data_IF_706335751505
#
_entry.id   IF_706335751505
#
_cell.length_a   1.000
_cell.length_b   1.000
_cell.length_c   1.000
_cell.angle_alpha   90.00
_cell.angle_beta   90.00
_cell.angle_gamma   90.00
#
_symmetry.space_group_name_H-M   'P 1'
#
loop_
_entity.id
_entity.type
_entity.pdbx_description
1 polymer ?
#
# COMPACT_ATOMS: atom_id res chain seq x y z
N UNK A 1 -0.26 21.86 -17.22
CA UNK A 1 -1.43 21.15 -17.39
C UNK A 1 -1.91 22.16 -15.58
N UNK A 2 -3.43 22.40 -15.85
CA UNK A 2 -3.85 23.08 -14.48
C UNK A 2 -4.43 22.06 -13.81
N UNK A 3 -3.91 21.72 -12.75
CA UNK A 3 -4.62 20.62 -11.41
C UNK A 3 -6.24 21.59 -11.18
N UNK A 4 -7.39 20.52 -11.40
CA UNK A 4 -8.27 20.83 -11.42
C UNK A 4 -8.67 21.02 -9.95
N UNK A 5 -7.90 20.25 -9.06
CA UNK A 5 -7.86 19.98 -7.57
C UNK A 5 -7.71 21.57 -6.81
N UNK A 6 -8.50 21.58 -5.69
CA UNK A 6 -8.50 22.96 -4.35
C UNK A 6 -6.73 22.76 -4.08
N UNK A 7 -5.90 23.58 -4.05
CA UNK A 7 -4.47 23.43 -3.26
C UNK A 7 -4.66 23.18 -2.08
N UNK A 8 -5.80 23.43 -0.90
CA UNK A 8 -6.13 22.95 0.63
C UNK A 8 -6.12 21.29 0.48
N UNK A 9 -6.83 21.19 -0.80
CA UNK A 9 -7.32 20.08 -0.74
C UNK A 9 -5.57 18.77 -0.62
N UNK A 10 -5.43 19.42 -1.65
CA UNK A 10 -3.88 18.46 -2.22
C UNK A 10 -2.80 18.74 -1.08
N UNK A 11 -3.22 19.87 -0.13
CA UNK A 11 -2.06 19.77 1.43
C UNK A 11 -2.49 18.93 2.40
N UNK A 12 -3.77 18.84 2.02
CA UNK A 12 -4.69 17.78 3.57
C UNK A 12 -4.18 16.10 2.92
N UNK A 13 -3.88 15.86 1.69
CA UNK A 13 -4.18 14.17 1.44
C UNK A 13 -2.95 14.27 1.21
N UNK A 14 -1.67 15.24 1.03
CA UNK A 14 -0.36 14.97 1.43
C UNK A 14 0.17 14.83 3.06
N UNK A 15 -0.64 15.21 3.88
CA UNK A 15 -0.39 15.62 5.00
C UNK A 15 -1.06 14.11 5.76
N UNK A 16 -2.03 13.14 5.14
CA UNK A 16 -2.74 12.17 5.49
C UNK A 16 -1.04 10.94 4.96
N UNK A 17 -0.90 11.31 3.62
CA UNK A 17 -0.29 10.56 3.06
C UNK A 17 0.97 10.18 3.96
N UNK A 18 1.43 11.46 4.23
CA UNK A 18 2.94 11.28 5.13
C UNK A 18 2.79 10.21 6.52
N UNK A 19 1.29 10.51 7.21
CA UNK A 19 1.09 10.09 8.01
C UNK A 19 0.20 8.52 8.22
N UNK A 20 0.07 8.25 6.90
CA UNK A 20 -0.09 6.42 6.78
C UNK A 20 1.57 6.25 5.96
N UNK A 21 2.41 6.78 5.85
CA UNK A 21 3.62 6.41 5.36
C UNK A 21 4.11 6.13 6.72
N UNK A 22 4.28 6.88 7.63
CA UNK A 22 4.52 6.73 9.21
C UNK A 22 4.22 5.69 9.72
N UNK A 23 3.00 5.48 9.78
CA UNK A 23 2.11 4.16 10.57
C UNK A 23 2.79 3.03 9.94
N UNK A 24 3.04 2.82 8.50
CA UNK A 24 3.10 1.47 7.58
C UNK A 24 4.81 1.73 8.36
N UNK A 25 5.67 2.39 8.46
CA UNK A 25 7.32 2.79 8.81
C UNK A 25 7.29 1.92 10.63
N UNK A 26 6.31 2.46 10.81
CA UNK A 26 6.06 2.50 12.38
C UNK A 26 6.00 0.70 12.92
N UNK A 27 5.22 -0.16 11.75
CA UNK A 27 4.24 -0.80 12.05
C UNK A 27 5.49 -2.05 11.68
N UNK A 28 6.43 -1.84 10.54
CA UNK A 28 7.45 -2.59 9.82
C UNK A 28 8.26 -2.36 11.14
N UNK A 29 8.96 -1.44 11.63
CA UNK A 29 10.01 -1.68 12.99
C UNK A 29 9.45 -2.20 13.73
N UNK A 30 8.17 -2.44 14.67
CA UNK A 30 8.04 -2.80 15.64
C UNK A 30 7.25 -4.33 15.62
N UNK A 31 6.95 -5.30 14.16
CA UNK A 31 7.58 -6.26 13.55
C UNK A 31 8.87 -6.99 13.75
N UNK A 32 9.78 -5.98 13.30
CA UNK A 32 11.26 -6.17 13.08
C UNK A 32 11.60 -6.51 14.88
N UNK A 33 11.10 -6.30 15.72
CA UNK A 33 11.66 -6.30 17.24
C UNK A 33 10.97 -7.14 17.66
N UNK A 34 9.79 -7.55 17.09
CA UNK A 34 8.93 -9.20 17.61
C UNK A 34 9.52 -10.02 16.72
N UNK A 35 9.95 -10.44 15.85
CA UNK A 35 10.69 -11.70 15.04
C UNK A 35 11.94 -11.58 15.73
N UNK A 36 12.78 -10.47 16.46
CA UNK A 36 13.86 -11.18 16.57
C UNK A 36 14.09 -11.04 18.24
N UNK A 37 12.89 -11.82 18.84
CA UNK A 37 12.29 -11.97 20.30
C UNK A 37 11.66 -13.60 20.23
N UNK A 38 11.61 -14.02 19.36
CA UNK A 38 11.03 -15.66 18.79
C UNK A 38 12.51 -16.11 18.65
N UNK A 39 13.05 -16.69 20.00
CA UNK A 39 14.57 -16.79 20.37
C UNK A 39 14.43 -18.27 19.40
N UNK A 40 15.19 -18.91 18.52
CA UNK A 40 15.35 -20.12 18.03
C UNK A 40 15.38 -21.33 19.37
N UNK A 41 15.62 -20.78 20.57
CA UNK A 41 15.63 -21.69 21.69
C UNK A 41 14.63 -22.40 22.26
N UNK A 42 13.26 -21.94 21.86
CA UNK A 42 11.93 -22.26 22.07
C UNK A 42 11.71 -23.59 21.11
N UNK A 43 12.66 -24.24 20.29
CA UNK A 43 11.94 -24.84 19.07
C UNK A 43 12.27 -26.16 19.73
N UNK A 44 11.25 -27.15 20.82
CA UNK A 44 11.18 -28.20 21.10
C UNK A 44 10.52 -28.98 20.06
N UNK A 45 11.71 -29.78 19.28
CA UNK A 45 11.20 -31.02 18.63
C UNK A 45 9.83 -31.11 17.80
N UNK A 46 10.39 -31.56 16.01
CA UNK A 46 9.60 -32.01 15.58
C UNK A 46 8.53 -31.28 14.84
N UNK A 47 7.44 -30.56 15.44
CA UNK A 47 6.21 -30.43 14.84
C UNK A 47 6.04 -29.05 15.04
N UNK A 48 7.05 -27.87 15.28
CA UNK A 48 7.04 -26.71 15.49
C UNK A 48 7.77 -26.16 14.59
N UNK A 49 8.59 -26.17 13.50
CA UNK A 49 9.17 -25.75 12.27
C UNK A 49 8.16 -25.67 11.32
N UNK A 50 7.01 -26.71 11.23
CA UNK A 50 6.12 -25.90 10.06
C UNK A 50 5.74 -24.98 10.93
N UNK A 51 5.52 -24.79 11.78
CA UNK A 51 4.34 -23.88 12.61
C UNK A 51 5.53 -22.81 12.22
N UNK A 52 6.66 -22.22 12.67
CA UNK A 52 7.67 -21.38 12.45
C UNK A 52 7.93 -20.55 10.75
N UNK A 53 7.77 -21.94 10.20
CA UNK A 53 8.56 -21.54 8.65
C UNK A 53 6.86 -21.10 8.15
N UNK A 54 5.68 -21.22 8.44
CA UNK A 54 4.42 -20.54 8.21
C UNK A 54 4.52 -18.88 8.72
N UNK A 55 4.72 -19.26 9.86
CA UNK A 55 4.18 -17.80 10.56
C UNK A 55 6.11 -17.03 9.70
N UNK A 56 6.75 -17.36 9.34
CA UNK A 56 7.67 -16.34 8.24
C UNK A 56 7.52 -15.99 7.32
N UNK A 57 6.95 -16.62 6.63
CA UNK A 57 6.43 -16.80 5.15
C UNK A 57 4.72 -16.03 5.65
N UNK A 58 3.75 -16.19 6.54
CA UNK A 58 3.13 -15.17 6.50
C UNK A 58 3.63 -13.74 6.54
N UNK A 59 4.84 -13.34 7.43
CA UNK A 59 4.97 -12.11 7.58
C UNK A 59 5.75 -11.44 6.78
N UNK A 60 6.57 -12.38 5.95
CA UNK A 60 6.95 -12.21 4.45
C UNK A 60 6.13 -11.70 3.92
N UNK A 61 4.95 -12.04 3.34
CA UNK A 61 3.79 -11.97 2.59
C UNK A 61 3.44 -10.72 3.15
N UNK A 62 2.73 -10.14 4.76
CA UNK A 62 2.38 -9.28 5.13
C UNK A 62 3.42 -7.78 4.61
N UNK A 63 4.48 -8.15 5.08
CA UNK A 63 5.87 -7.24 4.84
C UNK A 63 6.20 -6.29 3.31
N UNK A 64 5.45 -7.87 2.21
CA UNK A 64 5.19 -7.19 0.95
C UNK A 64 4.42 -6.82 0.52
N UNK A 65 3.02 -6.64 0.98
CA UNK A 65 1.74 -5.61 0.96
C UNK A 65 2.21 -4.41 1.30
N UNK A 66 2.26 -4.21 2.82
CA UNK A 66 3.09 -2.73 3.19
C UNK A 66 4.35 -2.63 2.16
N UNK A 67 5.05 -3.00 1.61
CA UNK A 67 5.97 -2.12 1.04
C UNK A 67 5.34 -1.40 -0.64
N UNK A 68 4.38 -2.45 -0.57
CA UNK A 68 3.41 -2.33 -2.00
C UNK A 68 2.94 -0.59 -1.89
N UNK A 69 2.28 -1.01 -0.63
CA UNK A 69 1.32 0.37 -0.35
C UNK A 69 2.23 1.58 -0.39
N UNK A 70 3.41 1.30 0.38
CA UNK A 70 4.47 2.27 1.02
C UNK A 70 5.09 2.82 -0.29
N UNK A 71 5.48 2.46 -1.47
CA UNK A 71 5.52 2.42 -2.63
C UNK A 71 3.77 2.77 -3.23
N UNK A 72 2.82 2.45 -3.29
CA UNK A 72 1.77 3.59 -4.07
C UNK A 72 1.84 4.86 -3.41
N UNK A 73 1.74 5.13 -1.77
CA UNK A 73 2.23 6.50 -1.15
C UNK A 73 2.97 7.25 -1.74
N UNK A 74 4.23 6.91 -1.85
CA UNK A 74 5.60 7.96 -2.49
C UNK A 74 5.28 8.36 -3.99
N UNK A 75 4.58 6.95 -4.55
CA UNK A 75 4.19 7.76 -6.14
C UNK A 75 2.84 8.86 -5.95
N UNK A 76 2.12 8.72 -4.98
CA UNK A 76 1.06 10.03 -4.99
C UNK A 76 1.62 11.10 -4.41
N UNK A 77 2.94 11.34 -3.80
CA UNK A 77 3.48 12.44 -3.28
C UNK A 77 4.08 12.83 -3.95
N UNK A 78 4.55 12.38 -4.93
CA UNK A 78 5.57 12.49 -6.04
C UNK A 78 4.86 12.92 -7.26
N UNK A 79 3.42 12.65 -7.37
CA UNK A 79 2.31 13.36 -8.21
C UNK A 79 1.34 14.52 -7.78
N UNK A 80 1.94 14.83 -6.31
CA UNK A 80 1.33 15.82 -5.26
C UNK A 80 2.57 16.92 -6.32
N UNK A 81 3.65 16.92 -6.10
CA UNK A 81 4.70 17.54 -6.26
C UNK A 81 5.10 18.10 -7.70
N UNK A 82 4.53 16.69 -9.06
CA UNK A 82 4.66 17.16 -10.38
C UNK A 82 3.31 18.12 -10.80
N UNK A 83 2.54 18.24 -9.75
CA UNK A 83 0.93 18.65 -9.90
C UNK A 83 0.00 18.06 -10.69
N UNK A 84 0.23 16.59 -10.81
CA UNK A 84 -0.89 15.83 -11.72
C UNK A 84 -1.64 14.64 -10.45
N UNK A 85 -1.38 15.35 -9.83
CA UNK A 85 -2.40 14.09 -8.17
C UNK A 85 -3.72 14.42 -9.08
N UNK A 86 -4.58 13.19 -8.71
CA UNK A 86 -5.60 13.00 -9.25
C UNK A 86 -6.13 12.43 -10.37
N UNK A 87 -4.75 12.17 -11.26
CA UNK A 87 -5.70 11.96 -12.56
C UNK A 87 -4.99 10.16 -12.63
N UNK A 88 -6.03 9.39 -13.87
CA UNK A 88 -5.72 7.98 -13.79
C UNK A 88 -4.06 7.67 -14.61
N UNK A 89 -3.47 6.60 -14.06
CA UNK A 89 -2.24 6.67 -14.59
C UNK A 89 -2.33 5.59 -16.12
N UNK A 90 -3.44 5.58 -16.48
CA UNK A 90 -3.71 4.45 -17.25
C UNK A 90 -5.11 5.33 -18.27
N UNK A 91 -5.95 5.77 -17.53
CA UNK A 91 -6.95 6.48 -18.50
C UNK A 91 -7.30 8.20 -18.81
N UNK A 92 -5.44 8.46 -18.27
CA UNK A 92 -5.15 10.24 -17.69
C UNK A 92 -6.48 10.80 -17.31
N UNK A 93 -7.70 10.42 -16.99
CA UNK A 93 -9.20 10.98 -16.53
C UNK A 93 -9.22 11.48 -15.10
N UNK A 94 -9.44 12.39 -14.93
CA UNK A 94 -9.62 12.95 -13.25
C UNK A 94 -10.12 11.89 -12.34
N UNK A 95 -9.69 11.65 -11.25
CA UNK A 95 -10.18 10.34 -10.23
C UNK A 95 -11.01 11.02 -9.48
N UNK A 96 -12.20 10.30 -9.15
CA UNK A 96 -13.41 11.44 -7.98
C UNK A 96 -12.63 11.44 -7.16
N UNK A 97 -13.38 12.78 -6.67
CA UNK A 97 -12.71 13.40 -4.84
C UNK A 97 -13.25 12.72 -3.96
N UNK A 98 -14.62 11.79 -4.10
CA UNK A 98 -14.83 10.98 -2.77
C UNK A 98 -13.63 9.39 -2.64
N UNK A 99 -13.21 9.52 -3.58
CA UNK A 99 -12.18 8.22 -3.68
C UNK A 99 -11.01 8.90 -3.64
N UNK A 100 -10.60 9.73 -3.52
CA UNK A 100 -9.60 10.25 -3.04
C UNK A 100 -9.44 10.97 -1.97
N UNK A 101 -10.49 10.76 -1.54
CA UNK A 101 -11.03 11.21 0.24
C UNK A 101 -11.20 9.67 0.97
N UNK A 102 -11.02 8.77 0.69
CA UNK A 102 -10.88 6.94 1.07
C UNK A 102 -9.58 6.72 0.65
N UNK A 103 -8.99 6.68 -0.20
CA UNK A 103 -7.95 6.22 -0.57
C UNK A 103 -6.73 7.37 -0.98
N UNK A 104 -6.22 8.55 -0.17
CA UNK A 104 -4.95 9.36 -1.14
C UNK A 104 -4.54 8.64 -2.02
N UNK A 105 -3.68 7.56 -1.87
CA UNK A 105 -2.79 6.96 -2.77
C UNK A 105 -3.41 6.08 -4.03
N UNK A 106 -4.46 6.55 -4.24
CA UNK A 106 -5.05 5.53 -5.49
C UNK A 106 -4.93 5.97 -6.49
N UNK A 107 -4.50 5.49 -7.44
CA UNK A 107 -3.50 5.58 -8.84
C UNK A 107 -4.57 5.32 -9.66
N UNK A 108 -5.67 4.70 -9.46
CA UNK A 108 -6.42 4.17 -10.80
C UNK A 108 -7.84 4.75 -10.81
N UNK A 109 -8.20 5.15 -11.70
CA UNK A 109 -9.78 5.28 -11.65
C UNK A 109 -10.55 4.19 -11.19
N UNK A 110 -12.04 4.17 -11.39
CA UNK A 110 -12.68 3.34 -10.73
C UNK A 110 -12.73 2.32 -12.04
N UNK A 111 -13.45 3.35 -13.09
CA UNK A 111 -13.23 2.24 -14.31
C UNK A 111 -11.89 1.54 -14.59
N UNK A 112 -10.81 2.00 -14.78
CA UNK A 112 -8.91 0.91 -14.89
C UNK A 112 -9.18 0.10 -13.32
N UNK A 113 -9.43 0.37 -12.55
CA UNK A 113 -9.65 -0.89 -11.17
C UNK A 113 -10.49 -1.62 -11.56
N UNK A 114 -11.63 -1.74 -12.01
CA UNK A 114 -12.37 -2.68 -12.46
C UNK A 114 -12.10 -3.38 -14.00
N UNK A 115 -11.41 -2.98 -14.50
CA UNK A 115 -10.83 -3.31 -16.12
C UNK A 115 -9.55 -4.70 -14.90
N UNK A 116 -8.97 -3.70 -14.38
CA UNK A 116 -8.01 -4.66 -13.82
C UNK A 116 -7.96 -5.65 -12.69
N UNK A 117 -9.20 -5.34 -12.31
CA UNK A 117 -9.68 -6.56 -11.24
C UNK A 117 -10.62 -7.48 -12.20
N UNK A 118 -10.66 -7.55 -13.44
CA UNK A 118 -11.50 -8.08 -14.11
C UNK A 118 -10.35 -9.46 -14.98
N UNK A 119 -9.25 -8.14 -15.12
CA UNK A 119 -8.05 -8.93 -15.61
C UNK A 119 -7.08 -9.97 -14.71
N UNK A 120 -7.29 -9.65 -13.16
CA UNK A 120 -6.51 -10.07 -12.18
C UNK A 120 -7.75 -11.32 -11.56
N UNK A 121 -9.25 -11.42 -11.80
CA UNK A 121 -9.75 -12.67 -11.20
C UNK A 121 -9.39 -13.58 -11.75
N UNK A 122 -9.38 -13.62 -13.23
CA UNK A 122 -8.45 -14.53 -14.55
C UNK A 122 -7.32 -15.16 -14.03
N UNK A 123 -6.66 -14.82 -13.62
CA UNK A 123 -5.36 -15.18 -12.80
C UNK A 123 -5.21 -16.20 -11.90
N UNK A 124 -6.23 -16.48 -11.35
CA UNK A 124 -6.40 -17.41 -10.05
C UNK A 124 -7.21 -18.72 -10.32
N UNK A 125 -8.03 -18.83 -11.50
CA UNK A 125 -8.41 -19.73 -11.66
C UNK A 125 -7.29 -20.54 -13.42
N UNK A 126 -6.50 -21.12 -12.63
CA UNK A 126 -5.78 -21.76 -13.75
C UNK A 126 -4.63 -22.69 -12.84
#
# INVERSE_FOLDING_TARGET
MANTFDTKFIQAQKKKLIDFKNQILNSMKNTQVEDLQISPDDASEDGDLAQVVISQNVSFGLREREIKRLREIDVALRKIDEGTYGYCEVTEEPIEMKRLEKMPWARLSLEAAEELERKQGFRVAG
#
